data_IF_996836515178
#
_entry.id   IF_996836515178
#
_cell.length_a   1.000
_cell.length_b   1.000
_cell.length_c   1.000
_cell.angle_alpha   90.00
_cell.angle_beta   90.00
_cell.angle_gamma   90.00
#
_symmetry.space_group_name_H-M   'P 1'
#
loop_
_entity.id
_entity.type
_entity.pdbx_description
1 polymer ?
#
# COMPACT_ATOMS: atom_id res chain seq x y z
N UNK A 1 53.84 -51.86 -30.02
CA UNK A 1 52.16 -51.47 -30.45
C UNK A 1 51.44 -51.08 -29.08
N UNK A 2 51.00 -49.98 -29.07
CA UNK A 2 49.60 -49.38 -28.28
C UNK A 2 48.66 -50.66 -27.38
N UNK A 3 48.67 -50.74 -26.50
CA UNK A 3 47.12 -49.63 -26.40
C UNK A 3 46.95 -49.62 -24.65
N UNK A 4 47.34 -48.34 -23.60
CA UNK A 4 46.41 -47.41 -23.19
C UNK A 4 45.23 -48.08 -22.14
N UNK A 5 45.73 -47.27 -20.99
CA UNK A 5 44.99 -46.92 -19.69
C UNK A 5 43.69 -46.77 -19.74
N UNK A 6 42.76 -47.25 -18.61
CA UNK A 6 41.82 -46.24 -17.62
C UNK A 6 41.11 -45.33 -18.34
N UNK A 7 39.68 -45.29 -18.72
CA UNK A 7 39.35 -43.76 -18.46
C UNK A 7 38.35 -43.86 -17.79
N UNK A 8 38.59 -43.06 -16.97
CA UNK A 8 37.65 -42.27 -15.81
C UNK A 8 37.19 -41.07 -15.96
N UNK A 9 35.53 -40.41 -15.79
CA UNK A 9 34.82 -39.51 -15.56
C UNK A 9 35.32 -38.18 -16.21
N UNK A 10 34.27 -37.55 -17.11
CA UNK A 10 33.84 -35.98 -16.13
C UNK A 10 32.36 -35.92 -16.74
N UNK A 11 31.72 -35.79 -16.18
CA UNK A 11 30.25 -34.88 -16.40
C UNK A 11 30.52 -33.55 -16.41
N UNK A 12 30.24 -33.62 -17.85
CA UNK A 12 30.16 -32.23 -18.48
C UNK A 12 29.38 -31.03 -17.70
N UNK A 13 29.77 -30.25 -16.63
CA UNK A 13 29.12 -29.36 -15.83
C UNK A 13 28.40 -28.30 -17.16
N UNK A 14 27.26 -28.41 -17.07
CA UNK A 14 25.92 -27.44 -17.81
C UNK A 14 26.43 -25.95 -17.19
N UNK A 15 26.97 -24.73 -18.15
CA UNK A 15 26.88 -23.68 -17.36
C UNK A 15 25.45 -23.17 -17.00
N UNK A 16 25.51 -22.99 -15.77
CA UNK A 16 24.08 -22.58 -15.51
C UNK A 16 24.31 -21.09 -15.43
N UNK A 17 22.94 -20.62 -16.54
CA UNK A 17 22.62 -19.75 -17.06
C UNK A 17 22.42 -18.35 -15.79
N UNK A 18 23.23 -17.48 -15.48
CA UNK A 18 23.46 -16.45 -15.10
C UNK A 18 22.95 -15.45 -15.35
N UNK A 19 21.32 -15.95 -16.03
CA UNK A 19 20.26 -14.74 -16.55
C UNK A 19 19.44 -14.24 -15.39
N UNK A 20 19.98 -13.54 -14.11
CA UNK A 20 19.42 -13.43 -12.75
C UNK A 20 19.87 -12.59 -12.46
N UNK A 21 19.98 -11.39 -12.26
CA UNK A 21 20.23 -10.08 -10.80
C UNK A 21 20.21 -8.22 -11.25
N UNK A 22 19.52 -8.28 -12.36
CA UNK A 22 19.63 -6.55 -12.76
C UNK A 22 18.57 -6.32 -13.04
N UNK A 23 17.35 -6.46 -12.37
CA UNK A 23 16.09 -5.57 -12.91
C UNK A 23 16.65 -4.07 -12.13
N UNK A 24 16.51 -3.04 -13.14
CA UNK A 24 16.68 -1.33 -12.52
C UNK A 24 15.46 -1.25 -11.78
N UNK A 25 16.26 -0.69 -10.34
CA UNK A 25 14.55 -0.22 -9.68
C UNK A 25 14.35 1.38 -10.26
N UNK A 26 13.10 0.96 -10.70
CA UNK A 26 12.59 2.03 -11.22
C UNK A 26 11.60 3.27 -9.89
N UNK A 27 12.17 4.56 -10.05
CA UNK A 27 12.01 5.44 -9.25
C UNK A 27 9.99 5.54 -9.35
N UNK A 28 9.08 5.89 -8.58
CA UNK A 28 7.92 6.51 -8.95
C UNK A 28 8.33 8.05 -8.77
N UNK A 29 7.93 8.65 -10.07
CA UNK A 29 7.87 10.21 -10.00
C UNK A 29 6.94 10.85 -9.48
N UNK A 30 6.04 10.32 -8.71
CA UNK A 30 4.90 11.02 -8.08
C UNK A 30 3.42 10.25 -8.49
N UNK A 31 3.62 8.95 -8.30
CA UNK A 31 2.28 8.23 -8.71
C UNK A 31 1.17 8.56 -7.90
N UNK A 32 0.06 9.28 -8.81
CA UNK A 32 -1.18 9.31 -7.71
C UNK A 32 -1.33 8.08 -7.58
N UNK A 33 -2.43 8.14 -6.46
CA UNK A 33 -3.50 7.23 -5.70
C UNK A 33 -4.07 8.05 -4.89
N UNK A 34 -5.48 7.34 -4.47
CA UNK A 34 -7.05 7.37 -4.18
C UNK A 34 -7.27 6.42 -3.52
N UNK A 35 -7.95 6.70 -2.24
CA UNK A 35 -8.59 5.37 -1.74
C UNK A 35 -9.82 6.15 -1.11
N UNK A 36 -10.92 4.96 -0.61
CA UNK A 36 -12.23 5.46 0.15
C UNK A 36 -12.29 4.99 1.14
N UNK A 37 -12.78 5.10 2.17
CA UNK A 37 -13.44 4.82 3.72
C UNK A 37 -14.97 5.35 3.69
N UNK A 38 -15.91 3.89 4.29
CA UNK A 38 -16.94 4.63 4.89
C UNK A 38 -16.88 5.41 6.31
N UNK A 39 -17.59 6.74 6.61
CA UNK A 39 -17.58 7.15 7.72
C UNK A 39 -18.75 6.35 8.36
N UNK A 40 -18.51 6.74 9.86
CA UNK A 40 -20.34 6.58 10.13
C UNK A 40 -21.35 6.91 10.35
N UNK A 41 -22.55 7.01 10.50
CA UNK A 41 -23.12 7.73 10.59
C UNK A 41 -23.10 8.07 12.36
N UNK A 42 -22.88 9.75 12.05
CA UNK A 42 -23.51 9.91 13.69
C UNK A 42 -22.06 10.32 14.03
N UNK A 43 -20.81 10.46 13.69
CA UNK A 43 -19.58 10.61 14.23
C UNK A 43 -19.11 11.37 13.04
N UNK A 44 -19.61 12.13 12.77
CA UNK A 44 -18.83 13.39 11.41
C UNK A 44 -18.13 14.47 11.85
N UNK A 45 -19.21 14.90 12.64
CA UNK A 45 -18.47 16.27 13.28
C UNK A 45 -17.62 15.91 14.32
N UNK A 46 -17.50 15.07 14.75
CA UNK A 46 -16.46 14.66 16.11
C UNK A 46 -15.52 13.87 15.08
N UNK A 47 -15.47 13.02 14.15
CA UNK A 47 -14.65 13.33 13.16
C UNK A 47 -13.94 14.40 12.65
N UNK A 48 -14.52 15.48 12.22
CA UNK A 48 -13.84 16.74 11.70
C UNK A 48 -13.10 17.75 12.54
N UNK A 49 -13.67 17.50 14.26
CA UNK A 49 -13.22 18.44 14.26
C UNK A 49 -12.39 18.06 15.79
N UNK A 50 -11.89 16.57 15.74
CA UNK A 50 -10.69 15.83 16.73
C UNK A 50 -9.67 16.36 16.46
N UNK A 51 -9.03 17.15 17.27
CA UNK A 51 -7.36 17.26 17.08
C UNK A 51 -6.50 16.20 17.13
N UNK A 52 -7.09 14.58 17.29
CA UNK A 52 -6.59 13.61 17.21
C UNK A 52 -6.19 12.95 16.23
N UNK A 53 -6.64 13.51 14.95
CA UNK A 53 -6.45 12.99 13.56
C UNK A 53 -5.38 13.53 12.72
N UNK A 54 -4.79 14.80 13.35
CA UNK A 54 -3.91 14.82 12.37
C UNK A 54 -2.66 15.20 12.97
N UNK A 55 -2.02 14.11 13.74
CA UNK A 55 -0.78 13.97 14.65
C UNK A 55 0.74 14.00 13.31
N UNK A 56 1.44 14.52 13.80
CA UNK A 56 2.60 15.57 13.40
C UNK A 56 3.12 13.81 13.26
N UNK A 57 3.35 12.92 13.95
CA UNK A 57 4.25 12.16 13.93
C UNK A 57 3.85 11.14 12.57
N UNK A 58 2.38 10.74 12.35
CA UNK A 58 2.00 10.26 11.25
C UNK A 58 2.40 10.92 10.31
N UNK A 59 2.35 12.18 10.09
CA UNK A 59 2.43 12.40 8.60
C UNK A 59 4.38 12.33 8.42
N UNK A 60 5.21 12.65 9.99
CA UNK A 60 6.35 12.19 9.55
C UNK A 60 6.51 10.60 9.07
N UNK A 61 5.86 9.54 9.87
CA UNK A 61 5.60 8.43 9.39
C UNK A 61 5.85 7.91 7.72
N UNK A 62 4.37 8.33 7.30
CA UNK A 62 4.00 8.52 5.68
C UNK A 62 5.50 9.26 4.90
N UNK A 63 5.71 10.31 5.73
CA UNK A 63 7.06 10.53 4.42
C UNK A 63 8.24 9.60 4.69
N UNK A 64 8.30 9.46 5.51
CA UNK A 64 9.48 8.17 5.70
C UNK A 64 9.10 7.05 5.10
N UNK A 65 8.03 6.90 4.85
CA UNK A 65 7.39 5.71 3.58
C UNK A 65 7.18 6.08 2.05
N UNK A 66 7.93 7.22 2.11
CA UNK A 66 7.61 8.03 0.68
C UNK A 66 6.35 8.18 -0.25
N UNK A 67 5.23 8.57 1.07
CA UNK A 67 3.82 9.10 1.08
C UNK A 67 3.59 10.77 0.97
N UNK A 68 3.43 11.10 -0.35
CA UNK A 68 3.54 13.16 -0.01
C UNK A 68 2.03 14.27 -0.73
N UNK A 69 1.71 14.67 0.11
CA UNK A 69 0.87 15.03 -0.42
C UNK A 69 -0.23 14.54 0.08
N UNK A 70 -0.54 14.01 1.16
CA UNK A 70 -1.30 13.15 1.82
C UNK A 70 -2.47 14.44 2.25
N UNK A 71 -3.90 14.34 1.51
CA UNK A 71 -5.32 14.81 1.80
C UNK A 71 -6.04 13.92 2.11
N UNK A 72 -7.03 13.91 3.03
CA UNK A 72 -8.32 13.94 2.81
C UNK A 72 -9.44 14.46 3.06
N UNK A 73 -10.16 14.53 2.03
CA UNK A 73 -11.55 14.71 1.91
C UNK A 73 -12.87 14.10 2.50
N UNK A 74 -14.14 14.58 2.82
CA UNK A 74 -14.97 14.20 3.10
C UNK A 74 -16.06 14.47 2.60
N UNK A 75 -16.95 13.66 1.63
CA UNK A 75 -17.87 13.52 1.14
C UNK A 75 -19.33 13.55 2.27
N UNK A 76 -20.21 14.48 2.53
CA UNK A 76 -21.30 14.51 3.11
C UNK A 76 -22.34 13.81 2.61
N UNK A 77 -22.61 13.35 1.14
CA UNK A 77 -23.42 13.03 0.57
C UNK A 77 -23.84 11.77 0.67
N UNK A 78 -22.42 10.60 0.54
CA UNK A 78 -22.14 9.41 0.33
C UNK A 78 -21.65 8.74 1.95
N UNK A 79 -21.69 9.93 2.80
CA UNK A 79 -20.92 9.16 4.47
C UNK A 79 -19.90 8.75 4.49
N UNK A 80 -18.50 9.45 3.23
CA UNK A 80 -17.85 8.89 2.84
C UNK A 80 -16.33 9.94 3.10
N UNK A 81 -14.96 9.20 3.74
CA UNK A 81 -13.71 9.99 3.17
C UNK A 81 -12.57 9.31 1.98
N UNK A 82 -12.11 10.40 1.24
CA UNK A 82 -11.79 9.94 -0.03
C UNK A 82 -10.32 10.61 0.38
N UNK A 83 -9.06 9.92 0.33
CA UNK A 83 -8.00 10.32 0.31
C UNK A 83 -6.79 10.14 -1.00
N UNK A 84 -6.13 11.42 -1.24
CA UNK A 84 -5.20 11.73 -2.40
C UNK A 84 -3.50 11.82 -1.79
N UNK A 85 -2.85 11.30 -2.27
CA UNK A 85 -1.59 10.84 -2.36
C UNK A 85 -0.70 10.68 -3.46
N UNK A 86 0.36 11.43 -3.67
CA UNK A 86 1.89 10.61 -4.47
C UNK A 86 2.29 9.97 -3.73
N UNK A 87 2.60 8.82 -4.32
CA UNK A 87 3.89 7.64 -3.95
C UNK A 87 5.16 7.98 -4.83
N UNK A 88 6.63 8.56 -3.77
CA UNK A 88 7.46 8.91 -4.71
C UNK A 88 8.89 7.94 -4.52
N UNK A 89 8.55 7.00 -3.82
CA UNK A 89 9.82 6.13 -3.21
C UNK A 89 10.23 4.76 -4.56
N UNK A 90 10.28 3.65 -4.12
CA UNK A 90 11.14 2.56 -5.01
C UNK A 90 10.18 1.39 -4.95
N UNK A 91 9.83 0.79 -4.12
CA UNK A 91 9.32 -0.53 -3.16
C UNK A 91 7.69 0.31 -2.48
N UNK A 92 6.93 -0.34 -3.66
CA UNK A 92 4.90 0.59 -2.98
C UNK A 92 5.40 -0.47 -1.79
N UNK A 93 5.41 -1.91 -2.34
CA UNK A 93 4.89 -2.90 -1.17
C UNK A 93 5.67 -3.11 0.01
N UNK A 94 7.05 -2.65 -0.03
CA UNK A 94 8.01 -2.71 1.01
C UNK A 94 7.74 -1.19 1.89
N UNK A 95 7.54 -0.23 1.19
CA UNK A 95 6.99 0.73 1.74
C UNK A 95 5.42 1.11 2.90
N UNK A 96 4.45 -0.15 2.10
CA UNK A 96 3.40 -0.12 3.17
C UNK A 96 3.49 -0.99 3.77
N UNK A 97 4.11 -2.20 3.89
CA UNK A 97 4.03 -2.59 4.93
C UNK A 97 5.16 -2.28 6.43
N UNK A 98 5.97 -1.26 6.08
CA UNK A 98 6.93 -0.58 7.09
C UNK A 98 5.85 0.57 7.91
N UNK A 99 4.53 0.86 6.85
CA UNK A 99 3.64 1.86 7.81
C UNK A 99 2.81 0.81 8.52
N UNK A 100 2.17 -0.31 7.91
CA UNK A 100 1.65 -1.18 8.53
C UNK A 100 2.47 -1.70 10.16
N UNK A 101 3.75 -2.19 9.78
CA UNK A 101 4.52 -1.72 11.04
C UNK A 101 4.52 -1.19 12.08
N UNK A 102 4.84 0.50 11.74
CA UNK A 102 4.70 1.33 12.72
C UNK A 102 3.94 1.35 14.03
N UNK A 103 4.42 1.66 15.09
CA UNK A 103 3.48 1.71 16.29
C UNK A 103 2.57 2.84 16.44
N UNK A 104 3.47 4.21 15.82
CA UNK A 104 2.35 5.51 15.87
C UNK A 104 1.40 5.05 14.46
N UNK A 105 1.39 4.62 13.32
CA UNK A 105 0.16 4.41 12.76
C UNK A 105 -0.96 3.48 13.31
N UNK A 106 -0.43 2.29 14.01
CA UNK A 106 -1.12 1.32 14.58
C UNK A 106 -2.02 1.97 15.69
N UNK A 107 -1.40 2.89 16.62
CA UNK A 107 -1.91 3.52 17.62
C UNK A 107 -2.75 4.60 16.76
N UNK A 108 -2.40 5.33 15.98
CA UNK A 108 -3.24 6.56 15.37
C UNK A 108 -4.78 5.64 14.75
N UNK A 109 -4.44 4.59 14.02
CA UNK A 109 -5.85 3.64 13.61
C UNK A 109 -6.38 3.20 14.83
N UNK A 110 -6.37 2.55 16.24
CA UNK A 110 -6.62 2.40 17.10
C UNK A 110 -8.15 3.86 16.96
N UNK A 111 -7.59 4.87 17.27
CA UNK A 111 -8.32 5.57 17.29
C UNK A 111 -9.75 5.98 16.24
N UNK A 112 -8.71 6.19 15.03
CA UNK A 112 -9.43 6.36 13.32
C UNK A 112 -10.82 5.37 13.08
N UNK A 113 -10.26 4.25 13.73
CA UNK A 113 -11.75 2.53 13.16
C UNK A 113 -12.29 3.44 14.14
N UNK A 114 -12.54 4.48 15.59
CA UNK A 114 -13.88 3.82 15.60
C UNK A 114 -14.87 4.89 15.00
N UNK A 115 -14.18 5.83 13.98
CA UNK A 115 -15.03 6.77 13.15
C UNK A 115 -15.21 5.84 11.87
N UNK A 116 -14.67 5.02 11.17
CA UNK A 116 -14.35 4.20 10.26
C UNK A 116 -15.08 3.46 10.14
N UNK A 117 -16.07 2.50 8.67
CA UNK A 117 -16.09 1.10 8.39
C UNK A 117 -15.54 0.85 6.98
N UNK A 118 -14.88 -0.24 6.77
CA UNK A 118 -15.27 -0.65 5.56
C UNK A 118 -16.11 -0.38 4.41
N UNK A 119 -15.51 -0.24 3.23
CA UNK A 119 -16.99 0.18 2.27
C UNK A 119 -17.86 -1.16 2.07
N UNK A 120 -16.78 -2.71 2.35
CA UNK A 120 -18.05 -3.22 1.73
C UNK A 120 -18.64 -4.00 2.80
N UNK A 121 -18.16 -3.28 4.29
CA UNK A 121 -18.80 -4.38 5.73
C UNK A 121 -19.99 -3.46 5.91
N UNK A 122 -20.83 -2.36 5.42
CA UNK A 122 -21.84 -1.61 5.96
C UNK A 122 -22.63 -1.43 4.62
N UNK A 123 -21.65 -1.00 3.44
CA UNK A 123 -21.98 -0.69 1.84
C UNK A 123 -22.42 -1.41 0.85
N UNK A 124 -22.36 -3.43 1.61
CA UNK A 124 -22.39 -3.84 -0.11
C UNK A 124 -23.43 -4.66 1.15
N UNK A 125 -24.41 -5.19 0.43
CA UNK A 125 -25.34 -6.87 0.44
C UNK A 125 -23.96 -7.27 0.26
N UNK A 126 -23.64 -8.62 1.55
CA UNK A 126 -22.59 -9.35 1.29
C UNK A 126 -21.63 -9.61 -0.14
N UNK A 127 -20.18 -9.36 -0.15
CA UNK A 127 -19.81 -10.07 -1.44
C UNK A 127 -19.12 -11.15 -0.66
N UNK A 128 -19.11 -12.08 -1.03
CA UNK A 128 -18.40 -13.47 -0.80
C UNK A 128 -16.84 -13.75 -0.54
N UNK A 129 -15.94 -14.30 0.01
CA UNK A 129 -14.89 -14.78 0.06
C UNK A 129 -13.74 -13.79 0.11
N UNK A 130 -13.64 -13.18 1.30
CA UNK A 130 -11.95 -12.38 1.44
C UNK A 130 -12.46 -11.22 2.38
N UNK A 131 -11.53 -11.13 3.13
CA UNK A 131 -11.72 -9.75 4.24
C UNK A 131 -10.80 -8.90 3.34
N UNK A 132 -11.84 -7.96 3.44
CA UNK A 132 -12.13 -6.89 2.27
C UNK A 132 -10.55 -5.45 2.90
N UNK A 133 -9.77 -4.72 1.97
CA UNK A 133 -8.81 -3.77 2.91
C UNK A 133 -9.90 -2.74 3.35
N UNK A 134 -9.04 -2.44 4.58
CA UNK A 134 -9.75 -1.31 5.39
C UNK A 134 -10.08 -0.12 4.34
N UNK A 135 -9.52 0.10 3.45
CA UNK A 135 -9.16 1.44 3.07
C UNK A 135 -9.15 0.92 1.75
N UNK A 136 -10.45 1.27 0.54
CA UNK A 136 -10.58 0.37 -1.16
C UNK A 136 -9.97 1.21 -2.16
N UNK A 137 -8.74 1.02 -2.74
CA UNK A 137 -8.22 1.71 -3.66
C UNK A 137 -9.32 1.96 -5.11
N UNK A 138 -8.94 3.66 -5.09
CA UNK A 138 -9.62 4.20 -6.53
C UNK A 138 -8.57 3.96 -7.69
N UNK A 139 -9.06 3.38 -8.70
CA UNK A 139 -8.41 3.72 -9.70
C UNK A 139 -8.28 5.35 -10.40
N UNK A 140 -7.11 5.58 -10.98
CA UNK A 140 -6.92 6.73 -11.93
C UNK A 140 -7.81 6.36 -12.74
N UNK A 141 -9.10 7.25 -13.18
CA UNK A 141 -9.26 8.02 -14.62
C UNK A 141 -7.78 7.99 -15.74
N UNK A 142 -7.88 7.04 -16.82
CA UNK A 142 -6.90 7.89 -18.15
C UNK A 142 -7.29 8.59 -18.53
N UNK A 143 -7.52 9.87 -17.83
CA UNK A 143 -7.37 11.82 -18.44
C UNK A 143 -5.73 12.08 -18.35
N UNK A 144 -5.68 13.09 -19.54
CA UNK A 144 -4.40 13.52 -19.60
C UNK A 144 -5.18 14.43 -20.25
N UNK A 145 -4.55 15.92 -19.44
CA UNK A 145 -4.70 17.50 -19.88
C UNK A 145 -4.37 17.72 -21.93
#
# INVERSE_FOLDING_TARGET
MWSYSSSRTASALTPRSLSSQFSPRIKHVGRQMAQIIALRPGCVEEYLQSPHIAWPAVFKQMKDCNLEDYTIFHDAATHSLFTSFRYVGYDWAGDVERLRESAVIQAWWKITRHYQASPDCEMREKADDGEPDWWQGIARAPFQP
#
